data_IF_592393233255
#
_entry.id   IF_592393233255
#
_cell.length_a   1.000
_cell.length_b   1.000
_cell.length_c   1.000
_cell.angle_alpha   90.00
_cell.angle_beta   90.00
_cell.angle_gamma   90.00
#
_symmetry.space_group_name_H-M   'P 1'
#
loop_
_entity.id
_entity.type
_entity.pdbx_description
1 polymer ?
#
# COMPACT_ATOMS: atom_id res chain seq x y z
N UNK A 1 -10.93 -14.03 25.29
CA UNK A 1 -11.15 -15.15 24.66
C UNK A 1 -12.19 -14.27 23.87
N UNK A 2 -13.30 -13.75 24.04
CA UNK A 2 -14.39 -13.77 23.81
C UNK A 2 -14.14 -12.74 22.79
N UNK A 3 -13.08 -11.61 22.82
CA UNK A 3 -13.32 -10.25 22.30
C UNK A 3 -12.66 -10.65 20.98
N UNK A 4 -11.83 -11.44 20.86
CA UNK A 4 -10.97 -12.39 19.86
C UNK A 4 -11.65 -12.55 18.61
N UNK A 5 -12.44 -13.73 19.52
CA UNK A 5 -13.48 -14.50 18.69
C UNK A 5 -14.55 -12.93 17.83
N UNK A 6 -15.22 -12.47 18.91
CA UNK A 6 -15.55 -11.05 18.14
C UNK A 6 -15.15 -10.16 17.00
N UNK A 7 -13.92 -9.95 16.85
CA UNK A 7 -13.22 -9.45 16.21
C UNK A 7 -13.27 -10.42 14.87
N UNK A 8 -12.80 -11.64 15.20
CA UNK A 8 -12.62 -12.83 13.99
C UNK A 8 -14.23 -12.36 13.05
N UNK A 9 -15.42 -12.99 13.66
CA UNK A 9 -16.85 -12.41 13.46
C UNK A 9 -16.86 -11.40 12.72
N UNK A 10 -16.44 -10.11 13.11
CA UNK A 10 -16.30 -8.91 12.34
C UNK A 10 -15.51 -9.13 11.09
N UNK A 11 -14.44 -9.50 11.12
CA UNK A 11 -13.93 -9.68 9.77
C UNK A 11 -14.35 -10.25 8.94
N UNK A 12 -15.05 -11.51 8.95
CA UNK A 12 -15.67 -12.73 8.28
C UNK A 12 -17.01 -11.57 7.34
N UNK A 13 -17.85 -11.49 8.24
CA UNK A 13 -19.04 -10.46 7.87
C UNK A 13 -18.29 -9.63 7.12
N UNK A 14 -17.28 -8.25 7.31
CA UNK A 14 -16.86 -7.67 6.16
C UNK A 14 -15.61 -8.10 4.68
N UNK A 15 -15.96 -9.32 5.00
CA UNK A 15 -15.48 -10.00 3.93
C UNK A 15 -13.85 -10.07 3.77
N UNK A 16 -12.92 -9.62 4.85
CA UNK A 16 -11.53 -9.81 5.23
C UNK A 16 -11.51 -11.12 4.85
N UNK A 17 -12.09 -12.03 5.61
CA UNK A 17 -11.49 -13.36 6.31
C UNK A 17 -12.57 -14.45 5.85
N UNK A 18 -12.52 -15.47 5.88
CA UNK A 18 -13.39 -16.99 5.60
C UNK A 18 -13.48 -17.25 7.54
N UNK A 19 -14.01 -17.34 8.64
CA UNK A 19 -13.92 -17.63 9.91
C UNK A 19 -14.00 -19.57 9.46
N UNK A 20 -13.71 -20.38 10.09
CA UNK A 20 -13.08 -21.80 10.32
C UNK A 20 -13.99 -22.18 11.17
N UNK A 21 -14.57 -23.56 11.81
CA UNK A 21 -14.41 -24.04 12.68
C UNK A 21 -13.12 -24.00 13.57
N UNK A 22 -12.85 -24.20 15.17
CA UNK A 22 -12.06 -23.55 15.85
C UNK A 22 -10.86 -22.67 15.93
N UNK A 23 -11.68 -21.41 15.64
CA UNK A 23 -11.27 -20.26 15.47
C UNK A 23 -10.19 -20.25 14.15
N UNK A 24 -10.60 -21.08 13.30
CA UNK A 24 -9.13 -21.29 11.68
C UNK A 24 -9.63 -20.35 11.34
N UNK A 25 -8.98 -19.59 9.92
CA UNK A 25 -9.49 -18.25 9.27
C UNK A 25 -8.52 -18.77 7.74
N UNK A 26 -9.15 -18.35 6.84
CA UNK A 26 -8.41 -17.79 5.59
C UNK A 26 -8.89 -16.62 5.21
N UNK A 27 -7.42 -15.74 4.91
CA UNK A 27 -7.87 -14.37 4.70
C UNK A 27 -8.25 -14.26 2.92
N UNK A 28 -9.04 -13.45 2.66
CA UNK A 28 -9.76 -13.65 1.41
C UNK A 28 -8.93 -12.10 0.42
N UNK A 29 -8.14 -11.48 1.28
CA UNK A 29 -6.90 -10.39 0.51
C UNK A 29 -5.91 -10.85 -0.02
N UNK A 30 -5.98 -10.42 -1.05
CA UNK A 30 -4.72 -10.70 -1.66
C UNK A 30 -3.56 -9.72 -1.20
N UNK A 31 -2.28 -9.61 -0.95
CA UNK A 31 -1.39 -8.72 -0.72
C UNK A 31 -1.19 -7.83 -0.94
N UNK A 32 -1.29 -7.76 -2.35
CA UNK A 32 -1.34 -6.35 -3.27
C UNK A 32 -2.61 -5.94 -3.77
N UNK A 33 -3.85 -6.41 -3.13
CA UNK A 33 -5.14 -5.86 -2.89
C UNK A 33 -5.28 -4.41 -3.33
N UNK A 34 -5.95 -3.55 -4.09
CA UNK A 34 -6.06 -2.55 -4.69
C UNK A 34 -6.98 -1.68 -3.68
N UNK A 35 -6.78 -0.49 -2.76
CA UNK A 35 -7.13 0.32 -1.96
C UNK A 35 -8.72 1.09 -2.85
N UNK A 36 -9.70 1.54 -2.21
CA UNK A 36 -10.56 1.53 -2.50
C UNK A 36 -10.43 3.55 -2.44
N UNK A 37 -10.33 4.33 -3.87
CA UNK A 37 -10.10 5.78 -3.02
C UNK A 37 -11.12 6.63 -2.65
N UNK A 38 -10.90 7.07 -1.43
CA UNK A 38 -10.94 7.40 -0.12
C UNK A 38 -11.49 6.26 0.37
N UNK A 39 -11.93 5.02 0.35
CA UNK A 39 -11.85 4.04 1.14
C UNK A 39 -11.43 4.03 2.77
N UNK A 40 -12.28 3.48 3.29
CA UNK A 40 -11.75 3.17 4.79
C UNK A 40 -10.45 3.09 5.10
N UNK A 41 -9.95 2.38 4.42
CA UNK A 41 -8.74 1.63 4.75
C UNK A 41 -7.65 2.72 4.44
N UNK A 42 -8.08 3.11 3.23
CA UNK A 42 -6.74 4.56 2.85
C UNK A 42 -7.70 5.70 3.61
N UNK A 43 -8.08 5.93 4.20
CA UNK A 43 -8.56 6.92 5.00
C UNK A 43 -7.85 6.33 6.78
N UNK A 44 -7.93 5.34 7.16
CA UNK A 44 -7.45 4.75 8.46
C UNK A 44 -5.62 5.26 8.18
N UNK A 45 -5.52 4.65 6.88
CA UNK A 45 -3.78 4.84 6.65
C UNK A 45 -3.36 6.29 6.45
N UNK A 46 -4.17 7.04 6.33
CA UNK A 46 -3.89 8.10 6.40
C UNK A 46 -3.67 9.23 7.50
N UNK A 47 -5.02 8.40 8.83
CA UNK A 47 -4.83 9.40 9.76
C UNK A 47 -4.05 9.19 10.79
N UNK A 48 -3.51 7.99 10.45
CA UNK A 48 -2.90 6.90 11.82
C UNK A 48 -1.49 6.12 11.14
N UNK A 49 -1.52 6.00 10.36
CA UNK A 49 0.23 5.75 10.26
C UNK A 49 0.68 6.35 8.85
N UNK A 50 0.45 6.99 8.04
CA UNK A 50 1.24 7.55 7.17
C UNK A 50 2.02 8.47 7.78
N UNK A 51 1.97 9.61 8.39
CA UNK A 51 3.16 10.41 9.37
C UNK A 51 4.48 9.44 9.97
N UNK A 52 3.96 8.52 10.78
CA UNK A 52 4.62 7.51 11.11
C UNK A 52 5.58 6.47 10.45
N UNK A 53 5.28 5.99 9.13
CA UNK A 53 6.09 5.47 7.91
C UNK A 53 6.96 6.51 7.18
N UNK A 54 6.40 7.77 7.33
CA UNK A 54 7.45 8.80 6.79
C UNK A 54 8.10 9.58 7.36
N UNK A 55 8.46 9.18 8.95
CA UNK A 55 9.21 9.53 10.06
C UNK A 55 10.25 8.27 9.95
N UNK A 56 10.54 7.61 9.46
CA UNK A 56 11.95 6.77 9.15
C UNK A 56 12.86 7.05 8.41
N UNK A 57 13.80 6.62 8.19
CA UNK A 57 15.11 7.60 8.06
C UNK A 57 15.15 6.82 6.26
N UNK A 58 14.63 5.61 6.23
CA UNK A 58 14.55 4.95 4.60
C UNK A 58 16.58 4.85 4.82
N UNK A 59 17.17 4.47 6.02
CA UNK A 59 18.70 4.23 5.68
C UNK A 59 18.72 2.81 5.78
N UNK A 60 18.03 1.89 6.16
CA UNK A 60 18.31 0.59 6.59
C UNK A 60 18.03 -0.06 5.24
N UNK A 61 19.52 -1.11 5.14
CA UNK A 61 19.50 -2.35 3.94
C UNK A 61 18.13 -2.65 3.13
N UNK A 62 18.16 -2.10 1.67
CA UNK A 62 17.00 -2.28 1.21
C UNK A 62 15.73 -1.47 1.40
N UNK A 63 16.03 -0.50 1.91
CA UNK A 63 15.00 0.38 2.37
C UNK A 63 15.59 1.87 1.54
N UNK A 64 14.70 3.02 0.76
CA UNK A 64 14.60 3.92 0.13
C UNK A 64 13.41 4.86 -0.05
N UNK A 65 13.70 5.99 -0.52
CA UNK A 65 12.35 6.95 -0.79
C UNK A 65 12.83 7.77 -1.98
N UNK A 66 12.45 7.52 -2.80
CA UNK A 66 12.38 7.68 -4.36
C UNK A 66 10.99 8.79 -4.45
N UNK A 67 11.22 10.33 -5.00
CA UNK A 67 10.42 11.29 -4.63
C UNK A 67 11.15 11.55 -6.58
N UNK A 68 10.47 11.73 -7.61
CA UNK A 68 10.55 11.85 -8.87
C UNK A 68 9.37 12.99 -9.26
N UNK A 69 9.93 13.86 -9.56
CA UNK A 69 8.62 15.23 -10.33
C UNK A 69 9.42 15.42 -11.79
N UNK A 70 8.12 15.69 -12.33
CA UNK A 70 8.29 15.75 -13.80
C UNK A 70 6.91 15.70 -14.51
N UNK A 71 6.75 15.90 -15.83
CA UNK A 71 5.87 15.83 -16.75
C UNK A 71 6.26 14.59 -18.22
N UNK A 72 4.80 13.77 -18.20
CA UNK A 72 5.19 12.77 -19.09
C UNK A 72 3.92 12.66 -20.11
N UNK A 73 3.70 12.38 -21.57
CA UNK A 73 2.68 12.39 -22.07
C UNK A 73 1.22 11.36 -21.68
N UNK A 74 0.10 12.35 -21.38
CA UNK A 74 -1.06 11.60 -21.24
C UNK A 74 -1.02 10.01 -21.39
N UNK A 75 -0.89 9.52 -22.48
CA UNK A 75 -0.96 8.54 -23.07
C UNK A 75 -0.45 7.46 -22.49
N UNK A 76 1.32 7.90 -21.53
CA UNK A 76 2.04 6.71 -21.10
C UNK A 76 1.46 6.90 -19.84
N UNK A 77 0.85 7.89 -19.34
CA UNK A 77 0.79 7.27 -18.00
C UNK A 77 -0.02 6.08 -16.87
N UNK A 78 -0.99 5.65 -18.00
CA UNK A 78 -1.39 4.21 -17.66
C UNK A 78 -0.10 2.91 -17.49
N UNK A 79 0.34 3.50 -18.46
CA UNK A 79 1.40 2.22 -18.72
C UNK A 79 2.52 2.14 -16.89
N UNK A 80 2.89 3.58 -16.63
CA UNK A 80 3.51 3.80 -15.89
C UNK A 80 2.95 2.91 -14.45
N UNK A 81 1.36 3.38 -14.43
CA UNK A 81 0.88 2.69 -13.17
C UNK A 81 0.41 0.93 -13.31
N UNK A 82 0.61 0.62 -14.54
CA UNK A 82 0.56 -0.78 -15.13
C UNK A 82 1.73 -1.45 -14.14
N UNK A 83 3.44 -0.72 -14.71
CA UNK A 83 4.13 -0.98 -14.27
C UNK A 83 4.74 -0.91 -12.39
N UNK A 84 3.98 -0.14 -12.24
CA UNK A 84 4.10 -0.29 -10.66
C UNK A 84 3.14 -1.22 -9.72
N UNK A 85 1.99 -1.43 -10.48
CA UNK A 85 0.83 -2.71 -9.92
C UNK A 85 2.13 -3.90 -9.98
N UNK A 86 2.58 -4.11 -10.84
CA UNK A 86 3.38 -5.57 -11.24
C UNK A 86 4.72 -5.50 -10.26
N UNK A 87 5.32 -4.69 -9.92
CA UNK A 87 6.29 -4.48 -9.00
C UNK A 87 5.19 -4.70 -7.41
N UNK A 88 4.15 -3.92 -6.92
CA UNK A 88 3.67 -4.67 -6.00
C UNK A 88 3.15 -6.30 -6.28
N UNK A 89 2.75 -6.84 -7.66
CA UNK A 89 2.20 -8.27 -7.11
C UNK A 89 3.56 -9.34 -7.55
N UNK A 90 4.59 -8.72 -8.05
CA UNK A 90 6.08 -9.43 -7.30
C UNK A 90 6.56 -9.19 -6.41
N UNK A 91 6.26 -8.68 -5.46
CA UNK A 91 6.72 -8.41 -3.92
C UNK A 91 5.67 -9.30 -3.50
N UNK A 92 4.41 -9.32 -3.43
CA UNK A 92 3.33 -10.50 -3.04
C UNK A 92 3.53 -11.96 -3.17
N UNK A 93 4.02 -11.84 -4.46
CA UNK A 93 4.60 -13.22 -4.69
C UNK A 93 5.74 -13.62 -4.07
N UNK A 94 7.09 -13.09 -3.96
CA UNK A 94 8.18 -12.93 -3.18
C UNK A 94 7.64 -13.35 -1.55
N UNK A 95 7.13 -12.52 -1.33
CA UNK A 95 6.55 -12.54 0.43
C UNK A 95 6.15 -14.27 0.20
N UNK A 96 4.73 -14.31 -0.60
CA UNK A 96 4.27 -15.79 -0.39
C UNK A 96 5.62 -17.39 -0.25
N UNK A 97 6.55 -17.09 -1.47
CA UNK A 97 7.30 -17.85 -1.33
C UNK A 97 8.20 -18.35 0.11
N UNK A 98 8.65 -16.39 0.65
CA UNK A 98 9.29 -17.01 1.21
C UNK A 98 8.88 -17.28 3.32
N UNK A 99 7.42 -17.41 2.82
CA UNK A 99 6.64 -18.24 4.08
C UNK A 99 7.08 -19.50 4.51
N UNK A 100 8.05 -20.19 3.36
CA UNK A 100 8.75 -21.46 3.98
C UNK A 100 10.09 -20.96 4.27
N UNK A 101 10.41 -20.24 4.35
CA UNK A 101 11.98 -19.79 4.95
C UNK A 101 12.53 -19.37 6.57
N UNK A 102 13.06 -20.07 6.98
CA UNK A 102 13.51 -19.73 8.48
C UNK A 102 13.13 -18.04 8.94
N UNK A 103 12.52 -17.66 9.87
CA UNK A 103 12.19 -16.47 10.00
C UNK A 103 13.26 -15.97 10.49
N UNK A 104 14.42 -16.16 11.13
CA UNK A 104 16.09 -15.44 11.12
C UNK A 104 16.35 -15.15 9.24
N UNK A 105 15.71 -15.65 8.51
CA UNK A 105 16.23 -15.18 6.84
C UNK A 105 15.12 -14.40 6.45
N UNK A 106 14.24 -14.11 6.94
CA UNK A 106 13.42 -13.22 6.58
C UNK A 106 13.55 -11.40 7.06
N UNK A 107 12.99 -10.77 6.36
CA UNK A 107 12.71 -9.06 6.68
C UNK A 107 11.48 -8.56 6.49
N UNK A 108 10.82 -7.55 7.15
CA UNK A 108 9.86 -7.10 7.27
C UNK A 108 9.89 -6.12 6.13
N UNK A 109 8.93 -5.83 4.92
CA UNK A 109 9.64 -4.84 4.38
C UNK A 109 7.63 -4.33 3.96
N UNK A 110 7.40 -3.13 3.93
CA UNK A 110 6.35 -2.44 3.26
C UNK A 110 6.94 -1.50 2.61
N UNK A 111 6.08 -1.75 1.15
CA UNK A 111 5.93 -0.77 -0.40
C UNK A 111 4.74 0.07 -0.08
N UNK A 112 5.10 0.98 -0.06
CA UNK A 112 4.28 2.72 -0.58
C UNK A 112 4.18 3.03 -2.18
N UNK A 113 3.34 2.39 -3.06
CA UNK A 113 3.80 2.55 -4.46
C UNK A 113 2.32 4.04 -4.90
N UNK A 114 3.27 5.13 -5.23
CA UNK A 114 1.82 6.26 -5.55
C UNK A 114 2.48 6.72 -6.54
N UNK A 115 1.26 7.33 -7.61
CA UNK A 115 1.47 7.97 -9.26
C UNK A 115 0.45 8.83 -8.86
N UNK A 116 0.73 10.37 -8.96
CA UNK A 116 -0.43 11.29 -9.43
C UNK A 116 -0.38 12.15 -10.40
N UNK A 117 -1.06 12.94 -10.74
CA UNK A 117 -0.95 14.24 -11.26
C UNK A 117 -0.82 15.06 -10.09
N UNK A 118 -0.09 15.60 -10.36
CA UNK A 118 -0.12 16.49 -8.63
C UNK A 118 0.93 17.94 -9.08
N UNK A 119 0.55 19.12 -8.87
CA UNK A 119 1.37 19.99 -7.82
C UNK A 119 1.89 20.47 -6.86
N UNK A 120 2.83 20.65 -6.37
CA UNK A 120 3.25 21.04 -4.80
C UNK A 120 2.70 22.58 -4.54
N UNK A 121 1.32 22.53 -3.58
CA UNK A 121 0.63 23.76 -3.34
C UNK A 121 1.53 25.13 -3.37
N UNK A 122 2.50 24.83 -2.92
CA UNK A 122 3.35 26.54 -2.99
C UNK A 122 3.52 26.97 -4.55
N UNK A 123 3.47 25.74 -5.55
CA UNK A 123 3.70 26.33 -6.81
C UNK A 123 2.54 26.98 -7.45
N UNK A 124 1.33 25.93 -7.31
CA UNK A 124 0.20 26.62 -7.46
C UNK A 124 -0.20 27.79 -7.23
N UNK A 125 0.78 28.59 -6.36
CA UNK A 125 0.30 29.98 -6.44
C UNK A 125 1.51 31.19 -6.89
N UNK A 126 2.56 30.65 -7.54
CA UNK A 126 2.98 31.52 -8.47
C UNK A 126 2.67 30.65 -10.15
N UNK A 127 1.34 29.96 -9.64
CA UNK A 127 0.99 29.89 -11.89
C UNK A 127 0.71 31.03 -12.33
N UNK A 128 1.08 31.67 -13.18
CA UNK A 128 0.62 32.80 -13.82
C UNK A 128 -0.51 32.87 -14.94
N UNK A 129 -1.31 33.14 -14.93
CA UNK A 129 -2.58 33.25 -15.78
C UNK A 129 -2.29 33.50 -16.71
N UNK A 130 -2.67 32.22 -18.18
CA UNK A 130 -3.05 32.69 -19.42
C UNK A 130 -1.28 31.69 -19.91
N UNK A 131 -0.77 30.41 -19.46
CA UNK A 131 -0.01 29.50 -20.10
C UNK A 131 -0.34 28.15 -19.94
N UNK A 132 -1.77 27.52 -20.53
CA UNK A 132 -1.71 25.83 -20.61
C UNK A 132 -2.46 25.60 -22.16
#
# INVERSE_FOLDING_TARGET
EAECIKYFAQLDRIGIIELRPLNRYRLKLAKAFRWRPHGPVMNYFRENALLDYFSGGFDGPGEGVLLVHGSISRGLAPSFLERMQRVAQDFAQQHQADQKMPEKDREGYTLLLAMRSWEFGAFTTLRRPGQG
#
